data_IF_415728801231
#
_entry.id   IF_415728801231
#
_cell.length_a   1.000
_cell.length_b   1.000
_cell.length_c   1.000
_cell.angle_alpha   90.00
_cell.angle_beta   90.00
_cell.angle_gamma   90.00
#
_symmetry.space_group_name_H-M   'P 1'
#
loop_
_entity.id
_entity.type
_entity.pdbx_description
1 polymer ?
#
# COMPACT_ATOMS: atom_id res chain seq x y z
N UNK A 1 -26.64 -0.92 24.68
CA UNK A 1 -25.61 -1.91 24.73
C UNK A 1 -25.81 -2.65 23.48
N UNK A 2 -24.27 -2.85 22.69
CA UNK A 2 -24.35 -4.16 21.45
C UNK A 2 -24.58 -5.15 22.38
N UNK A 3 -25.70 -5.74 21.69
CA UNK A 3 -25.59 -7.38 21.64
C UNK A 3 -24.31 -8.17 20.90
N UNK A 4 -23.85 -8.47 21.64
CA UNK A 4 -22.64 -9.50 21.24
C UNK A 4 -23.31 -10.99 20.77
N UNK A 5 -23.17 -11.52 20.09
CA UNK A 5 -23.97 -12.92 19.32
C UNK A 5 -23.13 -14.25 19.22
N UNK A 6 -23.64 -15.02 19.75
CA UNK A 6 -22.64 -16.32 19.99
C UNK A 6 -22.72 -16.96 18.31
N UNK A 7 -21.96 -17.90 18.42
CA UNK A 7 -21.34 -18.40 16.77
C UNK A 7 -23.21 -19.01 16.04
N UNK A 8 -23.48 -19.20 17.18
CA UNK A 8 -24.91 -20.45 16.47
C UNK A 8 -25.84 -19.47 15.95
N UNK A 9 -26.10 -18.43 16.68
CA UNK A 9 -26.97 -17.44 16.36
C UNK A 9 -26.22 -16.65 14.90
N UNK A 10 -24.89 -16.26 14.89
CA UNK A 10 -24.14 -16.47 13.65
C UNK A 10 -24.77 -16.51 12.39
N UNK A 11 -24.19 -18.20 12.54
CA UNK A 11 -24.47 -18.69 11.41
C UNK A 11 -26.14 -19.13 11.56
N UNK A 12 -26.87 -18.84 12.01
CA UNK A 12 -28.31 -18.69 12.16
C UNK A 12 -29.25 -17.19 11.03
N UNK A 13 -28.18 -16.27 11.37
CA UNK A 13 -28.57 -14.90 10.89
C UNK A 13 -27.63 -14.92 9.68
N UNK A 14 -27.02 -15.52 9.38
CA UNK A 14 -26.40 -14.89 8.31
C UNK A 14 -26.23 -16.06 7.25
N UNK A 15 -26.26 -16.68 6.22
CA UNK A 15 -26.41 -17.20 4.94
C UNK A 15 -24.86 -17.45 4.33
N UNK A 16 -24.20 -18.41 5.64
CA UNK A 16 -22.25 -18.29 5.40
C UNK A 16 -22.38 -19.96 5.22
N UNK A 17 -22.06 -20.68 4.56
CA UNK A 17 -21.85 -21.98 4.64
C UNK A 17 -20.26 -22.00 5.08
N UNK A 18 -19.62 -22.62 5.80
CA UNK A 18 -18.39 -23.15 5.77
C UNK A 18 -18.16 -24.32 6.29
N UNK A 19 -16.70 -24.95 6.19
CA UNK A 19 -16.58 -26.80 6.66
C UNK A 19 -16.52 -26.20 7.86
N UNK A 20 -15.50 -27.15 8.49
CA UNK A 20 -15.14 -26.66 9.46
C UNK A 20 -13.66 -26.45 10.11
N UNK A 21 -12.87 -26.64 9.15
CA UNK A 21 -11.57 -25.69 8.77
C UNK A 21 -12.07 -24.28 8.54
N UNK A 22 -12.93 -23.48 7.33
CA UNK A 22 -12.77 -22.38 7.34
C UNK A 22 -13.76 -22.05 8.78
N UNK A 23 -14.54 -22.57 9.26
CA UNK A 23 -14.90 -21.95 10.91
C UNK A 23 -14.00 -21.89 11.60
N UNK A 24 -13.17 -22.75 11.39
CA UNK A 24 -11.59 -22.82 12.48
C UNK A 24 -11.10 -21.42 12.04
N UNK A 25 -11.16 -21.24 10.57
CA UNK A 25 -10.15 -20.39 10.35
C UNK A 25 -11.01 -18.68 10.64
N UNK A 26 -12.38 -18.67 10.35
CA UNK A 26 -13.17 -17.67 11.09
C UNK A 26 -12.83 -17.61 12.53
N UNK A 27 -12.90 -18.49 13.02
CA UNK A 27 -12.98 -18.36 14.75
C UNK A 27 -11.34 -17.71 15.68
N UNK A 28 -10.48 -18.52 15.04
CA UNK A 28 -9.29 -17.91 15.49
C UNK A 28 -8.79 -16.23 15.47
N UNK A 29 -8.93 -15.39 15.86
CA UNK A 29 -8.91 -13.93 16.11
C UNK A 29 -7.75 -13.56 16.37
N UNK A 30 -7.05 -14.60 17.31
CA UNK A 30 -6.05 -13.62 18.42
C UNK A 30 -4.38 -14.11 18.16
N UNK A 31 -3.89 -13.44 17.68
CA UNK A 31 -2.74 -13.51 17.44
C UNK A 31 -2.48 -13.67 15.48
N UNK A 32 -1.03 -13.84 15.11
CA UNK A 32 -0.96 -14.13 14.22
C UNK A 32 -1.83 -15.70 13.60
N UNK A 33 -2.49 -15.09 12.06
CA UNK A 33 -2.98 -16.55 11.57
C UNK A 33 -2.16 -16.29 10.49
N UNK A 34 -1.99 -17.66 9.57
CA UNK A 34 -1.74 -18.20 8.49
C UNK A 34 -2.58 -18.96 7.77
N UNK A 35 -3.11 -18.94 6.89
CA UNK A 35 -4.93 -19.34 6.17
C UNK A 35 -4.04 -19.48 4.66
N UNK A 36 -3.49 -20.97 4.83
CA UNK A 36 -3.35 -21.50 3.51
C UNK A 36 -4.39 -22.30 2.83
N UNK A 37 -4.56 -21.70 1.80
CA UNK A 37 -5.81 -22.40 1.01
C UNK A 37 -5.82 -22.42 -0.63
N UNK A 38 -5.60 -23.23 -1.89
CA UNK A 38 -6.22 -23.36 -2.91
C UNK A 38 -6.86 -22.44 -3.59
N UNK A 39 -6.61 -21.98 -5.16
CA UNK A 39 -7.24 -21.68 -5.60
C UNK A 39 -9.09 -21.82 -5.61
N UNK A 40 -9.99 -21.27 -5.48
CA UNK A 40 -11.17 -22.10 -5.67
C UNK A 40 -12.08 -22.08 -4.40
N UNK A 41 -11.22 -22.20 -3.22
CA UNK A 41 -10.93 -22.92 -1.89
C UNK A 41 -12.18 -22.12 -1.08
N UNK A 42 -12.45 -20.77 -1.47
CA UNK A 42 -13.57 -19.91 -0.77
C UNK A 42 -12.52 -19.31 0.30
N UNK A 43 -11.35 -18.95 0.00
CA UNK A 43 -10.56 -17.90 0.45
C UNK A 43 -11.29 -16.27 1.31
N UNK A 44 -11.84 -16.17 0.16
CA UNK A 44 -12.52 -14.45 0.07
C UNK A 44 -13.56 -14.25 1.17
N UNK A 45 -14.30 -16.05 1.03
CA UNK A 45 -15.75 -16.20 1.77
C UNK A 45 -15.20 -15.77 3.38
N UNK A 46 -13.86 -16.89 3.36
CA UNK A 46 -13.75 -17.38 4.83
C UNK A 46 -12.71 -15.74 5.29
N UNK A 47 -12.15 -15.07 4.70
CA UNK A 47 -11.86 -13.47 5.18
C UNK A 47 -13.37 -12.60 5.15
N UNK A 48 -13.78 -12.48 4.70
CA UNK A 48 -15.33 -11.71 4.58
C UNK A 48 -15.88 -12.32 5.82
N UNK A 49 -16.19 -13.57 5.53
CA UNK A 49 -16.89 -14.07 7.12
C UNK A 49 -15.95 -13.62 8.43
N UNK A 50 -14.60 -13.78 8.57
CA UNK A 50 -14.17 -13.44 9.42
C UNK A 50 -14.38 -11.80 10.10
N UNK A 51 -14.88 -11.10 8.91
CA UNK A 51 -14.93 -9.82 9.80
C UNK A 51 -16.12 -9.75 10.22
N UNK A 52 -17.20 -10.13 9.84
CA UNK A 52 -18.50 -10.37 10.23
C UNK A 52 -18.40 -11.04 11.87
N UNK A 53 -17.74 -11.91 12.14
CA UNK A 53 -17.45 -12.50 13.70
C UNK A 53 -16.84 -11.43 14.59
N UNK A 54 -15.54 -10.90 13.65
CA UNK A 54 -14.95 -9.90 14.62
C UNK A 54 -15.94 -8.85 14.91
N UNK A 55 -17.01 -8.42 14.33
CA UNK A 55 -17.73 -7.34 14.99
C UNK A 55 -18.95 -7.99 15.47
N UNK A 56 -19.37 -8.80 15.29
CA UNK A 56 -21.24 -9.64 15.86
C UNK A 56 -20.64 -10.42 17.34
N UNK A 57 -19.47 -11.11 16.90
CA UNK A 57 -19.45 -11.54 17.81
C UNK A 57 -18.02 -11.77 18.67
N UNK A 58 -17.14 -10.83 18.58
CA UNK A 58 -16.22 -9.80 19.12
C UNK A 58 -16.64 -8.95 19.73
N UNK A 59 -17.15 -8.02 19.41
CA UNK A 59 -17.52 -6.87 19.46
C UNK A 59 -16.39 -5.71 18.62
N UNK A 60 -15.60 -6.21 18.09
CA UNK A 60 -14.21 -4.86 17.57
C UNK A 60 -15.18 -4.22 16.62
N UNK A 61 -14.86 -3.18 16.67
CA UNK A 61 -15.17 -1.69 16.43
C UNK A 61 -15.12 -1.87 14.99
N UNK A 62 -15.45 -1.64 13.87
CA UNK A 62 -15.15 -1.89 12.13
C UNK A 62 -14.18 -0.95 12.08
N UNK A 63 -14.06 0.12 12.39
CA UNK A 63 -13.26 0.81 12.33
C UNK A 63 -11.69 1.04 12.63
N UNK A 64 -11.84 -0.19 13.64
CA UNK A 64 -10.68 -0.91 14.02
C UNK A 64 -9.86 -1.98 13.28
N UNK A 65 -10.78 -2.02 12.29
CA UNK A 65 -10.44 -3.42 11.34
C UNK A 65 -9.72 -2.65 10.11
N UNK A 66 -8.47 -3.42 9.81
CA UNK A 66 -7.95 -2.79 8.45
C UNK A 66 -7.73 -4.33 7.23
N UNK A 67 -8.24 -3.93 6.10
CA UNK A 67 -7.95 -4.87 5.42
C UNK A 67 -7.33 -4.54 4.32
N UNK A 68 -6.04 -5.61 3.81
CA UNK A 68 -5.29 -4.97 2.75
C UNK A 68 -5.23 -6.25 1.92
N UNK A 69 -5.49 -5.58 0.53
CA UNK A 69 -4.81 -6.48 -0.46
C UNK A 69 -4.08 -5.96 -1.17
N UNK A 70 -3.76 -6.64 -2.87
CA UNK A 70 -2.25 -6.06 -3.58
C UNK A 70 -3.37 -4.71 -4.81
N UNK A 71 -4.44 -5.20 -4.90
CA UNK A 71 -5.32 -4.71 -6.15
C UNK A 71 -6.51 -4.05 -5.53
N UNK A 72 -6.68 -3.01 -6.53
CA UNK A 72 -7.68 -1.87 -6.53
C UNK A 72 -9.09 -3.00 -6.29
N UNK A 73 -9.24 -3.83 -7.56
CA UNK A 73 -10.39 -5.05 -8.10
C UNK A 73 -10.79 -5.64 -6.85
N UNK A 74 -9.57 -6.34 -5.64
CA UNK A 74 -10.03 -7.43 -4.99
C UNK A 74 -10.23 -6.76 -3.52
N UNK A 75 -9.69 -4.99 -3.13
CA UNK A 75 -10.41 -4.29 -2.60
C UNK A 75 -11.56 -4.08 -2.97
N UNK A 76 -12.35 -3.63 -3.65
CA UNK A 76 -13.37 -3.49 -4.35
C UNK A 76 -14.49 -4.90 -4.10
N UNK A 77 -13.86 -6.06 -4.39
CA UNK A 77 -14.57 -7.58 -4.72
C UNK A 77 -14.89 -7.46 -2.76
N UNK A 78 -13.78 -7.34 -2.54
CA UNK A 78 -14.07 -7.82 -0.88
C UNK A 78 -14.90 -7.04 0.01
N UNK A 79 -14.99 -5.41 -0.25
CA UNK A 79 -16.43 -4.52 0.20
C UNK A 79 -17.62 -5.15 -0.33
N UNK A 80 -17.85 -5.22 -1.35
CA UNK A 80 -19.27 -5.83 -1.96
C UNK A 80 -19.76 -7.04 -1.38
N UNK A 81 -18.92 -8.06 -1.43
CA UNK A 81 -19.01 -9.03 -0.99
C UNK A 81 -19.47 -9.56 0.93
N UNK A 82 -18.92 -8.28 1.66
CA UNK A 82 -18.71 -7.77 2.77
C UNK A 82 -20.49 -7.38 2.83
N UNK A 83 -20.43 -6.21 2.28
CA UNK A 83 -21.68 -5.59 2.46
C UNK A 83 -22.74 -6.13 1.44
N UNK A 84 -22.62 -7.54 0.90
CA UNK A 84 -23.79 -8.43 0.55
C UNK A 84 -23.77 -9.19 1.77
N UNK A 85 -23.48 -9.68 2.49
CA UNK A 85 -23.60 -10.53 4.04
C UNK A 85 -23.85 -9.32 4.87
N UNK A 86 -23.27 -8.75 5.43
CA UNK A 86 -23.75 -8.05 6.49
C UNK A 86 -24.49 -6.25 6.28
N UNK A 87 -24.72 -5.64 4.95
CA UNK A 87 -24.90 -4.79 4.59
C UNK A 87 -24.01 -3.77 4.54
N UNK A 88 -24.36 -2.71 3.47
CA UNK A 88 -23.77 -1.18 2.97
C UNK A 88 -23.02 -0.66 3.62
N UNK A 89 -23.87 -0.08 5.51
CA UNK A 89 -23.46 0.52 6.42
C UNK A 89 -22.12 0.16 6.86
N UNK A 90 -22.52 -1.27 7.22
CA UNK A 90 -21.44 -1.62 8.09
C UNK A 90 -20.19 -1.63 6.96
N UNK A 91 -20.25 -2.06 5.74
CA UNK A 91 -19.12 -1.94 4.94
C UNK A 91 -18.06 -0.56 4.91
N UNK A 92 -18.90 0.59 4.76
CA UNK A 92 -18.73 1.66 4.62
C UNK A 92 -18.08 1.91 5.94
N UNK A 93 -18.00 1.64 7.15
CA UNK A 93 -17.14 1.61 8.29
C UNK A 93 -15.70 1.24 8.65
N UNK A 94 -15.60 0.01 7.58
CA UNK A 94 -14.94 -0.87 7.64
C UNK A 94 -13.52 -0.21 6.74
N UNK A 95 -12.36 -0.26 7.05
CA UNK A 95 -11.14 0.30 5.92
C UNK A 95 -10.38 -0.78 5.13
N UNK A 96 -11.23 -1.08 4.17
CA UNK A 96 -10.61 -1.70 2.62
C UNK A 96 -9.30 -0.59 2.11
N UNK A 97 -8.09 -1.41 1.93
CA UNK A 97 -7.09 -0.55 1.39
C UNK A 97 -6.51 -1.76 0.37
N UNK A 98 -5.28 -1.26 -0.53
CA UNK A 98 -4.63 -1.64 -1.03
C UNK A 98 -3.22 -1.48 -0.57
N UNK A 99 -2.16 -2.20 -0.37
CA UNK A 99 -1.06 -2.31 0.63
C UNK A 99 -0.44 -0.45 0.05
N UNK A 100 -0.30 -0.42 -1.19
CA UNK A 100 0.04 1.37 -2.00
C UNK A 100 -1.33 2.09 -1.00
N UNK A 101 -2.13 1.96 -1.38
CA UNK A 101 -2.95 3.17 -0.51
C UNK A 101 -3.33 2.91 0.65
N UNK A 102 -2.76 2.08 1.45
CA UNK A 102 -2.38 2.83 3.30
C UNK A 102 -1.39 3.25 3.47
N UNK A 103 -0.59 2.46 2.78
CA UNK A 103 1.40 3.21 2.86
C UNK A 103 1.13 5.03 2.76
N UNK A 104 0.28 5.38 1.50
CA UNK A 104 0.29 6.61 1.01
C UNK A 104 -0.85 7.51 2.19
N UNK A 105 -1.65 6.87 2.71
CA UNK A 105 -2.11 7.24 4.04
C UNK A 105 -1.48 7.41 4.87
N UNK A 106 -0.49 6.37 5.84
CA UNK A 106 0.71 6.63 6.61
C UNK A 106 1.12 7.63 6.13
N UNK A 107 2.08 7.95 4.88
CA UNK A 107 3.06 9.22 4.65
C UNK A 107 1.99 10.37 4.92
N UNK A 108 0.91 10.52 4.17
CA UNK A 108 0.08 11.93 4.83
C UNK A 108 0.14 12.17 5.69
N UNK A 109 -0.78 11.43 6.86
CA UNK A 109 -0.94 11.16 8.06
C UNK A 109 0.20 11.67 9.13
N UNK A 110 1.48 10.94 8.46
CA UNK A 110 2.76 11.73 9.09
C UNK A 110 3.58 12.78 8.88
N UNK A 111 3.15 12.94 7.66
CA UNK A 111 3.46 14.41 6.54
C UNK A 111 2.72 15.58 7.83
N UNK A 112 1.55 15.71 7.90
CA UNK A 112 0.74 16.19 8.66
C UNK A 112 1.11 16.63 9.81
N UNK A 113 1.61 15.33 11.05
CA UNK A 113 2.48 15.56 12.18
C UNK A 113 3.57 16.21 12.62
N UNK A 114 4.29 16.47 11.12
CA UNK A 114 5.74 16.89 11.58
C UNK A 114 5.62 18.40 10.47
N UNK A 115 4.20 18.43 10.04
CA UNK A 115 3.97 20.01 9.61
C UNK A 115 4.44 20.00 8.29
N UNK A 116 4.53 18.69 7.79
CA UNK A 116 5.06 18.88 6.53
C UNK A 116 4.05 18.49 5.33
N UNK A 117 3.62 19.11 4.01
CA UNK A 117 2.45 18.56 2.80
C UNK A 117 3.08 16.99 2.77
N UNK A 118 2.20 16.12 2.30
CA UNK A 118 2.29 14.84 1.57
C UNK A 118 2.74 14.93 0.28
N UNK A 119 3.72 14.29 -0.17
CA UNK A 119 3.93 14.30 -1.79
C UNK A 119 2.74 13.95 -2.40
N UNK A 120 2.61 14.78 -3.58
CA UNK A 120 1.79 13.79 -4.55
C UNK A 120 2.29 12.96 -5.27
N UNK A 121 1.89 11.99 -5.82
CA UNK A 121 2.18 10.56 -6.13
C UNK A 121 2.33 11.36 -7.91
N UNK A 122 3.59 11.07 -8.68
CA UNK A 122 3.34 11.36 -10.15
C UNK A 122 3.14 9.92 -10.72
N UNK A 123 1.79 9.91 -11.19
CA UNK A 123 1.42 8.94 -12.21
C UNK A 123 1.57 9.16 -13.59
N UNK A 124 2.17 10.02 -14.28
CA UNK A 124 2.32 10.08 -15.46
C UNK A 124 3.73 9.45 -15.66
N UNK A 125 3.53 8.50 -16.20
CA UNK A 125 5.33 7.38 -16.69
C UNK A 125 5.90 8.56 -17.70
N UNK A 126 5.69 9.25 -18.49
CA UNK A 126 6.39 10.20 -19.05
C UNK A 126 6.76 11.19 -18.78
N UNK A 127 6.29 11.49 -17.83
CA UNK A 127 6.87 12.69 -16.90
C UNK A 127 8.24 11.86 -15.96
N UNK A 128 7.75 10.65 -15.35
CA UNK A 128 8.72 10.28 -14.54
C UNK A 128 10.25 9.68 -15.51
N UNK A 129 10.22 9.71 -17.14
CA UNK A 129 10.98 9.14 -17.72
C UNK A 129 11.65 10.09 -18.13
N UNK A 130 10.59 10.95 -18.44
CA UNK A 130 11.56 12.72 -18.93
C UNK A 130 12.79 13.34 -17.60
N UNK A 131 12.12 12.73 -16.94
CA UNK A 131 12.83 13.40 -15.02
C UNK A 131 14.00 12.45 -15.79
N UNK A 132 14.09 11.42 -15.39
CA UNK A 132 15.34 10.04 -15.48
C UNK A 132 15.99 10.34 -16.08
N UNK A 133 15.83 10.93 -17.32
CA UNK A 133 16.56 10.98 -18.85
C UNK A 133 17.29 12.10 -18.34
N UNK A 134 16.70 13.33 -18.13
CA UNK A 134 17.21 14.51 -17.76
C UNK A 134 18.61 13.96 -16.62
N UNK A 135 18.39 13.62 -16.00
CA UNK A 135 19.10 13.26 -14.48
C UNK A 135 20.25 11.97 -15.33
N UNK A 136 20.45 11.01 -15.90
CA UNK A 136 20.90 10.43 -16.62
C UNK A 136 21.78 11.58 -17.28
N UNK A 137 21.51 11.98 -18.05
CA UNK A 137 22.15 13.27 -19.32
C UNK A 137 22.97 13.95 -18.49
N UNK A 138 22.57 14.27 -17.37
CA UNK A 138 23.85 15.24 -15.93
C UNK A 138 24.48 14.13 -15.62
N UNK A 139 24.53 13.05 -14.88
CA UNK A 139 25.62 12.10 -14.70
C UNK A 139 26.24 11.36 -15.34
N UNK A 140 25.64 11.32 -16.24
CA UNK A 140 26.64 10.32 -17.90
C UNK A 140 27.13 11.27 -18.48
N UNK A 141 26.73 12.18 -19.10
CA UNK A 141 27.02 13.23 -20.15
C UNK A 141 26.83 12.57 -21.37
N UNK A 142 25.86 11.86 -21.12
CA UNK A 142 25.08 10.79 -22.28
C UNK A 142 23.54 10.92 -22.46
N UNK A 143 23.06 10.79 -23.82
CA UNK A 143 21.50 10.59 -23.56
C UNK A 143 21.29 8.94 -23.33
N UNK A 144 20.21 9.03 -22.40
CA UNK A 144 19.80 7.91 -21.92
C UNK A 144 19.24 6.97 -23.08
N UNK A 145 19.56 5.90 -23.71
CA UNK A 145 18.21 4.94 -24.38
C UNK A 145 16.99 4.21 -23.19
N UNK A 146 16.36 3.67 -24.00
CA UNK A 146 15.21 3.12 -22.86
C UNK A 146 15.61 1.80 -22.06
N UNK A 147 16.81 0.84 -22.86
CA UNK A 147 17.32 -0.14 -22.38
C UNK A 147 18.36 1.25 -20.60
N UNK A 148 18.84 1.83 -20.71
CA UNK A 148 19.54 2.69 -19.75
C UNK A 148 18.20 3.00 -18.74
N UNK A 149 17.10 3.30 -18.99
CA UNK A 149 16.32 4.11 -18.26
C UNK A 149 15.43 3.12 -16.91
N UNK A 150 15.50 1.61 -17.89
CA UNK A 150 15.12 0.41 -17.75
C UNK A 150 15.65 0.18 -16.61
N UNK A 151 17.46 0.17 -16.66
CA UNK A 151 18.07 -0.17 -15.70
C UNK A 151 18.21 0.38 -14.83
N UNK A 152 18.30 1.91 -14.82
CA UNK A 152 18.36 3.05 -13.51
C UNK A 152 16.67 2.65 -12.59
N UNK A 153 15.51 2.33 -13.21
CA UNK A 153 14.73 2.00 -12.78
C UNK A 153 14.79 0.81 -11.70
N UNK A 154 15.16 0.09 -12.19
CA UNK A 154 15.49 -1.34 -11.80
C UNK A 154 16.54 -1.41 -10.42
N UNK A 155 17.22 -0.24 -10.34
CA UNK A 155 18.45 -0.41 -9.53
C UNK A 155 17.68 0.51 -8.50
N UNK A 156 17.14 1.50 -8.60
CA UNK A 156 16.59 2.74 -7.79
C UNK A 156 15.17 1.10 -6.80
N UNK A 157 14.76 0.82 -7.92
CA UNK A 157 13.86 0.33 -7.24
C UNK A 157 14.69 -0.77 -6.16
N UNK A 158 15.50 -1.77 -6.50
CA UNK A 158 16.40 -2.33 -5.39
C UNK A 158 17.12 -1.64 -4.31
N UNK A 159 17.70 -0.89 -4.75
CA UNK A 159 18.02 -0.05 -3.90
C UNK A 159 17.33 -0.02 -2.50
N UNK A 160 15.98 0.48 -2.82
CA UNK A 160 14.76 1.13 -2.17
C UNK A 160 14.48 -0.05 -1.33
N UNK A 161 13.68 -1.26 -2.42
CA UNK A 161 13.80 -2.62 -1.28
C UNK A 161 14.64 -3.14 -0.34
N UNK A 162 15.96 -2.94 -1.20
CA UNK A 162 17.00 -3.85 0.05
C UNK A 162 17.04 -2.93 1.46
N UNK A 163 16.96 -1.16 1.13
CA UNK A 163 17.37 -0.24 2.10
C UNK A 163 18.28 -0.42 2.12
N UNK A 164 19.49 -0.55 1.07
CA UNK A 164 20.59 -0.27 1.00
C UNK A 164 21.31 1.11 1.46
N UNK A 165 22.72 0.73 2.18
CA UNK A 165 23.59 1.55 2.74
C UNK A 165 23.91 3.02 1.77
N UNK A 166 24.80 4.13 2.27
CA UNK A 166 25.37 4.88 1.11
C UNK A 166 26.90 4.04 0.58
N UNK A 167 27.28 3.39 1.46
CA UNK A 167 28.32 2.25 0.93
C UNK A 167 27.86 1.49 -0.24
N UNK A 168 26.87 0.42 0.21
CA UNK A 168 26.43 -0.34 -0.89
C UNK A 168 25.87 0.27 -2.28
N UNK A 169 25.42 1.26 -1.98
CA UNK A 169 25.15 2.11 -3.48
C UNK A 169 26.65 2.34 -4.29
N UNK A 170 27.15 2.63 -3.49
CA UNK A 170 28.61 2.86 -4.00
C UNK A 170 29.12 1.83 -4.81
N UNK A 171 29.00 0.67 -3.59
CA UNK A 171 29.38 -0.60 -4.87
C UNK A 171 28.90 -1.08 -6.10
N UNK A 172 27.53 -0.42 -5.45
CA UNK A 172 26.68 -1.16 -7.11
C UNK A 172 27.08 0.09 -7.93
N UNK A 173 27.73 1.20 -8.14
CA UNK A 173 28.12 1.88 -8.74
C UNK A 173 29.37 1.69 -10.28
N UNK A 174 30.30 0.98 -9.17
CA UNK A 174 31.62 0.16 -9.76
C UNK A 174 30.73 -0.95 -10.59
N UNK A 175 29.68 -2.02 -10.08
CA UNK A 175 28.99 -3.32 -10.72
C UNK A 175 28.79 -2.75 -11.61
N UNK A 176 27.42 -1.75 -11.60
CA UNK A 176 27.10 -1.40 -13.05
C UNK A 176 27.50 -0.74 -14.05
N UNK A 177 28.97 0.20 -13.47
CA UNK A 177 29.53 0.75 -14.69
C UNK A 177 28.50 2.09 -14.79
N UNK A 178 27.87 2.14 -14.18
CA UNK A 178 26.79 3.74 -13.77
C UNK A 178 26.89 4.58 -12.35
N UNK A 179 27.15 6.10 -12.54
CA UNK A 179 26.78 6.66 -11.53
C UNK A 179 25.26 6.54 -10.88
N UNK A 180 24.91 5.54 -10.44
CA UNK A 180 23.48 5.20 -9.47
C UNK A 180 23.35 6.33 -8.29
N UNK A 181 24.35 5.86 -7.30
CA UNK A 181 24.64 6.89 -6.05
C UNK A 181 24.26 8.55 -6.71
N UNK A 182 24.62 9.17 -7.73
CA UNK A 182 24.10 10.23 -8.11
C UNK A 182 22.73 10.31 -8.51
N UNK A 183 22.56 9.34 -9.50
CA UNK A 183 20.95 9.28 -9.91
C UNK A 183 19.89 8.94 -8.86
N UNK A 184 20.57 8.07 -8.07
CA UNK A 184 19.40 8.01 -6.78
C UNK A 184 19.37 9.11 -6.14
N UNK A 185 20.33 9.87 -5.49
CA UNK A 185 20.48 11.16 -4.43
C UNK A 185 19.78 12.18 -5.48
N UNK A 186 19.99 12.57 -7.03
CA UNK A 186 19.01 13.78 -7.63
C UNK A 186 17.84 13.53 -7.72
N UNK A 187 17.46 12.11 -7.84
CA UNK A 187 16.25 11.60 -7.93
C UNK A 187 14.86 11.93 -6.85
N UNK A 188 15.82 11.89 -5.82
CA UNK A 188 15.17 12.05 -4.41
C UNK A 188 15.06 13.99 -4.17
N UNK A 189 16.23 14.64 -4.88
CA UNK A 189 16.28 15.95 -4.81
C UNK A 189 15.21 16.14 -5.46
N UNK A 190 15.15 15.79 -7.12
CA UNK A 190 14.02 16.23 -8.24
C UNK A 190 12.72 15.87 -7.28
N UNK A 191 12.46 15.12 -6.92
CA UNK A 191 10.95 15.09 -6.22
C UNK A 191 10.40 16.00 -5.36
N UNK A 192 11.92 16.42 -4.39
CA UNK A 192 11.61 17.83 -3.37
C UNK A 192 11.31 19.22 -4.67
N UNK A 193 11.90 19.38 -5.35
CA UNK A 193 12.08 20.39 -6.08
C UNK A 193 10.76 20.40 -6.92
N UNK A 194 9.97 19.54 -7.39
CA UNK A 194 8.91 19.25 -8.44
C UNK A 194 7.75 19.66 -7.31
N UNK A 195 7.62 19.53 -6.10
CA UNK A 195 7.27 19.85 -5.43
C UNK A 195 6.75 21.54 -5.23
N UNK A 196 8.38 22.25 -5.16
CA UNK A 196 8.24 23.31 -5.09
C UNK A 196 7.67 23.72 -6.31
N UNK A 197 7.52 24.06 -7.17
CA UNK A 197 7.10 24.60 -9.01
C UNK A 197 5.82 24.12 -8.59
N UNK A 198 5.50 23.18 -8.07
CA UNK A 198 3.68 22.45 -8.24
C UNK A 198 2.81 23.69 -7.61
N UNK A 199 3.95 24.05 -6.36
CA UNK A 199 2.83 24.76 -5.53
C UNK A 199 3.15 26.68 -5.86
N UNK A 200 3.90 26.87 -6.73
CA UNK A 200 4.25 28.45 -6.73
C UNK A 200 4.76 29.08 -5.52
N UNK A 201 5.72 30.17 -5.81
CA UNK A 201 6.07 30.52 -5.01
C UNK A 201 4.89 31.31 -3.73
N UNK A 202 5.35 30.74 -2.91
CA UNK A 202 4.17 31.75 -1.72
C UNK A 202 5.09 32.40 -1.17
N UNK A 203 5.89 33.13 -1.25
CA UNK A 203 6.55 34.68 -0.50
C UNK A 203 6.40 34.83 0.74
N UNK A 204 7.03 34.08 1.90
CA UNK A 204 6.75 34.21 3.16
C UNK A 204 8.63 34.35 3.33
N UNK A 205 9.41 35.07 3.35
CA UNK A 205 10.71 34.76 4.19
C UNK A 205 10.33 34.92 5.70
N UNK A 206 11.05 33.87 6.88
CA UNK A 206 10.69 33.78 7.30
C UNK A 206 12.23 35.43 8.07
N UNK A 207 11.89 35.22 8.81
CA UNK A 207 12.20 36.89 9.58
C UNK A 207 13.46 36.24 10.29
#
# INVERSE_FOLDING_TARGET
>A
MKRYIEWEEFEQTFPIRLNAQQKSAVQSVNGPVLLLAVPGSGKTTVLVTRLGYMIYCKGIDPEKILTVTYTVAATKDMSRRFAGYFGEELADRLEFRTINGLCAKIISYYGRMIGKKPFELVQDEKITAGMLSMIYQQSEHAYATESDLKTVRTLITYIKNMMLTEEEILELDEEADLKISVIYIHTYSLIYVLRWISQGPSLSRPA
#
